data_IF_540577032176
#
_entry.id   IF_540577032176
#
_cell.length_a   1.000
_cell.length_b   1.000
_cell.length_c   1.000
_cell.angle_alpha   90.00
_cell.angle_beta   90.00
_cell.angle_gamma   90.00
#
_symmetry.space_group_name_H-M   'P 1'
#
loop_
_entity.id
_entity.type
_entity.pdbx_description
1 polymer ?
#
# COMPACT_ATOMS: atom_id res chain seq x y z
N UNK A 1 -10.92 0.47 -7.32
CA UNK A 1 -9.86 1.64 -6.93
C UNK A 1 -8.60 0.48 -6.95
N UNK A 2 -7.37 0.76 -7.77
CA UNK A 2 -6.49 -0.28 -7.71
C UNK A 2 -5.36 0.25 -6.75
N UNK A 3 -5.93 1.14 -6.24
CA UNK A 3 -4.39 1.34 -5.37
C UNK A 3 -4.83 1.60 -3.35
N UNK A 4 -6.01 1.08 -3.46
CA UNK A 4 -6.65 0.80 -2.29
C UNK A 4 -7.21 -0.62 -1.97
N UNK A 5 -6.46 -1.14 -1.03
CA UNK A 5 -7.15 -2.83 -0.62
C UNK A 5 -6.77 -2.88 0.72
N UNK A 6 -7.84 -3.74 1.28
CA UNK A 6 -7.76 -4.38 3.00
C UNK A 6 -7.44 -3.21 3.79
N UNK A 7 -7.64 -2.18 3.54
CA UNK A 7 -8.05 -0.95 4.38
C UNK A 7 -6.13 -0.22 4.48
N UNK A 8 -5.83 -0.45 3.33
CA UNK A 8 -4.60 0.33 2.98
C UNK A 8 -4.36 0.96 1.72
N UNK A 9 -3.57 1.83 1.86
CA UNK A 9 -3.08 2.41 0.40
C UNK A 9 -2.07 2.19 -0.17
N UNK A 10 -1.89 1.85 -1.39
CA UNK A 10 -0.90 1.26 -1.89
C UNK A 10 -0.15 2.22 -3.06
N UNK A 11 0.39 3.42 -2.45
CA UNK A 11 0.84 4.23 -3.14
C UNK A 11 2.36 3.87 -4.01
N UNK A 12 2.11 3.92 -5.29
CA UNK A 12 3.32 3.90 -6.24
C UNK A 12 3.33 5.11 -7.51
N UNK A 13 4.53 5.47 -6.66
CA UNK A 13 5.14 6.64 -8.04
C UNK A 13 6.32 6.78 -8.87
N UNK A 14 6.29 7.53 -10.17
CA UNK A 14 7.33 7.01 -10.72
C UNK A 14 7.54 8.55 -11.25
N UNK A 15 8.65 8.96 -10.69
CA UNK A 15 9.15 10.31 -10.57
C UNK A 15 10.30 10.93 -11.39
N UNK A 16 10.62 11.91 -12.49
CA UNK A 16 11.34 12.12 -13.14
C UNK A 16 12.09 12.46 -12.60
N UNK A 17 13.41 12.78 -12.28
CA UNK A 17 14.40 12.77 -11.89
C UNK A 17 15.44 13.99 -13.18
N UNK A 18 16.05 15.05 -12.64
CA UNK A 18 16.27 15.99 -13.40
C UNK A 18 17.47 15.78 -14.14
N UNK A 19 17.73 16.18 -15.27
CA UNK A 19 19.06 16.09 -16.30
C UNK A 19 20.13 17.22 -15.70
N UNK A 20 21.58 17.07 -16.24
CA UNK A 20 22.12 17.48 -16.65
C UNK A 20 22.85 18.20 -14.82
N UNK A 21 24.08 18.82 -15.32
CA UNK A 21 25.03 18.97 -14.49
C UNK A 21 24.56 20.47 -13.26
N UNK A 22 24.73 20.18 -11.98
CA UNK A 22 24.24 20.99 -10.95
C UNK A 22 25.49 21.08 -10.15
N UNK A 23 25.95 23.02 -10.59
CA UNK A 23 27.04 23.26 -9.56
C UNK A 23 26.89 23.55 -7.86
N UNK A 24 27.28 22.97 -6.59
CA UNK A 24 27.17 22.87 -5.65
C UNK A 24 27.97 24.33 -5.06
N UNK A 25 27.47 24.45 -3.65
CA UNK A 25 28.25 25.91 -2.96
C UNK A 25 29.60 26.26 -3.19
N UNK A 26 30.13 25.00 -3.02
CA UNK A 26 31.24 24.53 -3.02
C UNK A 26 32.52 25.08 -4.62
N UNK A 27 31.26 25.33 -5.42
CA UNK A 27 32.15 25.23 -6.48
C UNK A 27 32.18 24.25 -7.41
N UNK A 28 32.21 23.11 -6.79
CA UNK A 28 31.72 21.68 -7.50
C UNK A 28 30.80 21.24 -8.30
N UNK A 29 31.18 20.37 -9.59
CA UNK A 29 30.19 20.12 -9.85
C UNK A 29 29.82 18.76 -10.00
N UNK A 30 28.07 18.39 -10.17
CA UNK A 30 27.36 16.82 -9.39
C UNK A 30 26.37 16.69 -10.14
N UNK A 31 25.35 15.87 -10.54
CA UNK A 31 24.45 15.38 -11.01
C UNK A 31 22.97 15.44 -9.78
N UNK A 32 22.02 15.74 -10.36
CA UNK A 32 21.07 15.70 -9.40
C UNK A 32 20.30 13.81 -9.48
N UNK A 33 21.10 13.15 -10.03
CA UNK A 33 21.24 11.64 -9.70
C UNK A 33 21.73 11.17 -8.37
N UNK A 34 22.96 12.13 -8.46
CA UNK A 34 23.97 11.58 -7.16
C UNK A 34 23.25 12.53 -6.06
N UNK A 35 22.76 13.36 -6.24
CA UNK A 35 22.38 14.38 -5.03
C UNK A 35 21.25 13.16 -4.21
N UNK A 36 20.46 12.76 -5.34
CA UNK A 36 19.50 11.77 -4.93
C UNK A 36 20.06 10.70 -4.22
N UNK A 37 20.98 9.88 -4.75
CA UNK A 37 21.58 9.29 -4.32
C UNK A 37 22.17 9.34 -2.59
N UNK A 38 22.89 10.09 -2.47
CA UNK A 38 23.62 11.39 -1.31
C UNK A 38 22.20 11.02 -0.42
N UNK A 39 21.25 11.49 -0.70
CA UNK A 39 19.89 12.25 0.19
C UNK A 39 19.88 10.67 0.60
N UNK A 40 19.42 9.99 -0.62
CA UNK A 40 18.48 8.47 0.35
C UNK A 40 19.82 7.84 1.09
N UNK A 41 20.80 8.02 0.70
CA UNK A 41 22.13 6.89 1.75
C UNK A 41 22.65 7.56 3.00
N UNK A 42 21.93 9.10 3.02
CA UNK A 42 21.51 9.63 4.74
C UNK A 42 20.75 8.78 5.32
N UNK A 43 19.33 8.40 4.73
CA UNK A 43 18.25 8.09 5.44
C UNK A 43 19.02 6.74 6.73
N UNK A 44 18.55 6.87 7.53
CA UNK A 44 18.23 5.87 8.69
C UNK A 44 17.41 4.60 7.55
N UNK A 45 18.26 3.51 7.69
CA UNK A 45 17.36 1.89 7.47
C UNK A 45 16.52 1.92 8.51
N UNK A 46 15.73 0.65 7.96
CA UNK A 46 14.74 -0.09 9.09
C UNK A 46 15.17 -0.27 10.53
N UNK A 47 16.41 -0.83 10.23
CA UNK A 47 17.07 -1.72 11.30
C UNK A 47 17.78 -0.61 12.29
N UNK A 48 17.31 -0.47 13.61
CA UNK A 48 17.18 0.67 14.39
C UNK A 48 17.57 -0.13 15.17
N UNK A 49 19.08 0.21 16.04
CA UNK A 49 19.11 0.46 17.42
C UNK A 49 18.43 0.64 18.70
N UNK A 50 18.17 0.53 19.75
CA UNK A 50 17.24 1.22 20.64
C UNK A 50 18.69 2.69 20.92
N UNK A 51 19.31 2.73 20.71
CA UNK A 51 20.76 3.48 21.02
C UNK A 51 20.49 4.87 19.71
N UNK A 52 20.30 4.28 18.78
CA UNK A 52 20.06 5.01 17.44
C UNK A 52 18.78 5.85 17.45
N UNK A 53 17.91 5.00 17.88
CA UNK A 53 16.63 6.19 18.44
C UNK A 53 16.54 7.16 19.36
N UNK A 54 17.18 6.48 20.46
CA UNK A 54 17.47 8.15 21.81
C UNK A 54 17.97 8.70 21.29
N UNK A 55 19.24 8.71 20.28
CA UNK A 55 19.86 9.54 19.67
C UNK A 55 18.83 10.33 18.85
N UNK A 56 17.81 10.20 17.83
CA UNK A 56 16.82 10.92 17.50
C UNK A 56 17.34 10.54 16.09
N UNK A 57 18.16 8.90 15.74
CA UNK A 57 18.23 8.71 14.33
C UNK A 57 17.16 8.17 13.88
N UNK A 58 16.08 8.32 13.68
CA UNK A 58 14.71 7.24 13.19
C UNK A 58 14.82 7.48 11.78
N UNK A 59 14.10 6.62 10.75
CA UNK A 59 13.10 7.07 9.49
C UNK A 59 12.11 8.21 9.60
N UNK A 60 12.73 9.05 9.03
CA UNK A 60 11.69 10.33 8.73
C UNK A 60 9.85 9.93 8.67
N UNK A 61 10.11 8.91 7.86
CA UNK A 61 8.20 8.24 7.67
C UNK A 61 8.22 7.42 8.81
N UNK A 62 8.63 6.85 9.45
CA UNK A 62 7.97 6.20 11.04
C UNK A 62 7.16 7.92 12.13
N UNK A 63 7.73 9.07 11.52
CA UNK A 63 7.02 9.97 12.06
C UNK A 63 5.68 10.37 12.08
N UNK A 64 5.21 9.54 10.85
CA UNK A 64 3.93 9.48 10.16
C UNK A 64 3.44 8.46 11.13
N UNK A 65 2.53 8.55 11.80
CA UNK A 65 1.95 7.34 12.44
C UNK A 65 0.70 6.07 11.24
N UNK A 66 0.65 6.72 10.29
CA UNK A 66 -0.24 5.55 9.49
C UNK A 66 0.60 5.05 8.23
N UNK A 67 2.12 5.26 8.26
CA UNK A 67 2.96 4.72 7.52
C UNK A 67 3.32 3.46 8.02
N UNK A 68 3.04 2.09 7.16
CA UNK A 68 3.40 0.99 7.16
C UNK A 68 4.76 0.48 6.63
N UNK A 69 5.11 1.32 5.84
CA UNK A 69 6.23 1.15 4.60
C UNK A 69 6.67 2.10 3.51
N UNK A 70 7.60 2.47 3.59
CA UNK A 70 8.32 3.36 3.01
C UNK A 70 9.21 2.98 1.65
N UNK A 71 9.62 3.02 0.71
CA UNK A 71 10.61 2.81 -0.16
C UNK A 71 10.94 3.66 -1.49
N UNK A 72 12.09 3.94 -1.68
CA UNK A 72 12.73 4.81 -2.72
C UNK A 72 13.92 3.90 -3.45
N UNK A 73 13.78 4.01 -5.01
CA UNK A 73 14.74 3.30 -5.62
C UNK A 73 15.08 4.19 -6.56
N UNK A 74 16.48 4.56 -6.86
CA UNK A 74 16.77 5.50 -8.00
C UNK A 74 16.52 4.56 -9.34
N UNK A 75 16.29 4.97 -10.63
CA UNK A 75 16.19 3.97 -11.92
C UNK A 75 16.88 4.67 -12.73
N UNK A 76 17.89 4.72 -12.91
CA UNK A 76 18.92 5.60 -13.74
C UNK A 76 19.57 5.03 -15.18
N UNK A 77 19.62 3.76 -14.96
CA UNK A 77 19.66 2.67 -16.01
C UNK A 77 19.03 1.38 -16.33
N UNK A 78 18.69 1.01 -17.19
CA UNK A 78 17.67 -0.01 -17.81
C UNK A 78 18.98 -0.86 -17.29
N UNK A 79 18.64 -2.08 -16.40
CA UNK A 79 19.16 -3.51 -16.61
C UNK A 79 19.23 -4.55 -17.12
N UNK A 80 17.85 -4.52 -17.27
CA UNK A 80 16.88 -5.11 -18.66
C UNK A 80 16.49 -4.29 -19.84
N UNK A 81 16.46 -4.52 -21.13
CA UNK A 81 16.28 -4.01 -22.24
C UNK A 81 14.90 -4.55 -22.57
N UNK A 82 13.67 -3.48 -22.01
CA UNK A 82 12.29 -3.48 -22.65
C UNK A 82 12.64 -4.47 -24.53
N UNK A 83 11.78 -5.36 -24.34
CA UNK A 83 11.67 -6.27 -25.57
C UNK A 83 10.42 -5.15 -26.29
N UNK A 84 10.91 -5.01 -27.50
CA UNK A 84 9.46 -4.46 -28.45
C UNK A 84 8.50 -5.41 -28.90
N UNK A 85 7.30 -4.86 -28.09
CA UNK A 85 5.95 -6.17 -27.82
C UNK A 85 5.32 -6.98 -29.26
N UNK A 86 6.54 -6.66 -30.29
CA UNK A 86 6.01 -7.22 -31.59
C UNK A 86 6.10 -8.82 -31.01
N UNK A 87 5.29 -9.65 -32.05
CA UNK A 87 4.93 -11.05 -32.08
C UNK A 87 6.99 -11.91 -32.53
N UNK A 88 7.22 -12.49 -31.44
CA UNK A 88 8.53 -13.26 -31.61
C UNK A 88 9.29 -14.16 -32.79
N UNK A 89 8.04 -13.88 -33.13
CA UNK A 89 8.06 -14.87 -35.19
C UNK A 89 8.66 -13.96 -35.72
N UNK A 90 8.04 -12.54 -35.88
CA UNK A 90 8.18 -11.24 -36.71
C UNK A 90 9.76 -10.98 -36.69
N UNK A 91 10.47 -10.66 -34.82
CA UNK A 91 11.47 -10.26 -34.82
C UNK A 91 12.73 -11.65 -34.94
N UNK A 92 12.49 -12.48 -35.25
CA UNK A 92 13.00 -13.38 -35.69
C UNK A 92 13.51 -13.44 -37.18
N UNK A 93 12.32 -13.65 -37.73
CA UNK A 93 12.58 -13.40 -39.20
C UNK A 93 13.31 -12.15 -39.65
N UNK A 94 13.08 -11.21 -38.82
CA UNK A 94 13.77 -9.83 -39.11
C UNK A 94 15.28 -9.85 -38.60
N UNK A 95 15.61 -10.50 -38.20
CA UNK A 95 16.76 -11.08 -37.24
C UNK A 95 17.03 -10.31 -36.19
N UNK A 96 16.45 -9.56 -35.43
CA UNK A 96 16.64 -9.21 -34.00
C UNK A 96 17.19 -9.65 -33.32
N UNK A 97 18.62 -9.17 -32.93
CA UNK A 97 18.83 -9.76 -31.93
C UNK A 97 18.11 -9.72 -29.77
N UNK A 98 17.86 -10.63 -29.78
CA UNK A 98 16.63 -9.89 -28.84
C UNK A 98 17.65 -10.17 -27.30
N UNK A 99 18.63 -10.45 -27.56
CA UNK A 99 19.54 -10.20 -26.40
C UNK A 99 20.46 -8.96 -26.02
N UNK A 100 20.64 -8.30 -27.46
CA UNK A 100 21.66 -7.44 -27.51
C UNK A 100 20.70 -5.32 -26.90
N UNK A 101 21.15 -4.61 -26.68
CA UNK A 101 20.70 -3.48 -26.35
C UNK A 101 20.33 -2.72 -27.38
N UNK A 102 18.73 -2.79 -27.17
CA UNK A 102 18.27 -2.10 -28.64
C UNK A 102 18.10 -0.35 -28.52
N UNK A 103 18.66 0.49 -29.40
CA UNK A 103 19.13 2.30 -29.04
C UNK A 103 17.94 2.85 -28.71
N UNK A 104 16.73 1.97 -28.85
CA UNK A 104 15.56 2.91 -27.92
C UNK A 104 15.18 2.34 -27.13
N UNK A 105 16.19 1.38 -25.77
CA UNK A 105 16.04 1.18 -24.96
C UNK A 105 16.81 2.28 -23.78
N UNK A 106 16.38 3.63 -24.22
CA UNK A 106 17.30 4.72 -23.28
C UNK A 106 16.15 4.81 -22.10
N UNK A 107 16.28 5.39 -21.03
CA UNK A 107 15.42 6.34 -20.12
C UNK A 107 15.48 7.38 -20.65
N UNK A 108 14.50 8.34 -21.27
CA UNK A 108 14.38 10.04 -21.49
C UNK A 108 15.01 10.42 -20.01
N UNK A 109 15.33 9.94 -19.07
CA UNK A 109 15.56 10.69 -17.46
C UNK A 109 15.87 9.97 -16.91
N UNK A 110 16.47 9.65 -15.48
CA UNK A 110 16.44 8.94 -14.38
C UNK A 110 14.82 9.14 -13.82
N UNK A 111 15.01 8.23 -13.15
CA UNK A 111 13.31 8.82 -12.14
C UNK A 111 13.26 7.29 -11.00
N UNK A 112 12.96 8.77 -10.06
CA UNK A 112 12.61 8.08 -8.34
C UNK A 112 11.54 7.52 -8.60
N UNK A 113 11.78 5.47 -8.43
CA UNK A 113 10.66 5.23 -7.79
C UNK A 113 10.32 5.30 -6.27
N UNK A 114 9.06 5.81 -5.77
CA UNK A 114 9.09 6.46 -4.54
C UNK A 114 7.60 5.57 -4.39
N UNK A 115 7.61 4.35 -3.08
CA UNK A 115 6.34 3.68 -2.85
C UNK A 115 6.16 3.77 -1.59
N UNK A 116 4.86 3.91 -1.19
CA UNK A 116 4.91 3.82 0.11
C UNK A 116 3.16 3.17 0.43
N UNK A 117 3.26 2.45 1.44
CA UNK A 117 2.25 1.69 2.20
C UNK A 117 1.59 2.36 3.69
N UNK A 118 0.16 2.96 3.98
CA UNK A 118 -0.17 3.68 4.45
C UNK A 118 -1.97 3.45 5.03
N UNK A 119 -2.35 3.61 6.22
CA UNK A 119 -3.42 2.83 6.56
C UNK A 119 -4.48 4.56 5.21
N UNK A 120 -5.04 3.84 5.22
CA UNK A 120 -6.30 4.03 4.08
C UNK A 120 -7.52 4.75 4.69
N UNK A 121 -7.90 5.74 4.05
CA UNK A 121 -9.11 6.69 4.56
C UNK A 121 -10.20 6.69 3.45
N UNK A 122 -11.25 5.53 3.71
CA UNK A 122 -12.32 4.96 2.95
C UNK A 122 -13.62 6.38 2.63
N UNK A 123 -13.34 7.34 4.10
CA UNK A 123 -14.58 8.53 3.79
C UNK A 123 -13.66 9.52 3.31
N UNK A 124 -12.46 9.55 3.15
CA UNK A 124 -11.45 11.08 2.43
C UNK A 124 -12.11 10.46 0.64
N UNK A 125 -11.83 11.05 -0.36
CA UNK A 125 -12.19 11.11 -1.98
C UNK A 125 -11.08 10.68 -2.40
N UNK A 126 -9.99 10.79 -2.13
CA UNK A 126 -8.81 10.04 -2.63
C UNK A 126 -7.99 9.07 -1.78
N UNK A 127 -8.73 8.36 -0.72
CA UNK A 127 -8.71 7.47 -0.31
C UNK A 127 -7.34 7.90 1.16
N UNK A 128 -7.24 9.17 1.32
CA UNK A 128 -6.70 9.75 2.53
C UNK A 128 -5.11 9.80 2.42
N UNK A 129 -4.58 10.26 0.59
CA UNK A 129 -3.50 10.57 0.12
C UNK A 129 -3.09 11.80 0.44
N UNK A 130 -4.34 13.08 0.42
CA UNK A 130 -3.96 14.03 0.75
C UNK A 130 -3.47 14.16 2.15
N UNK A 131 -4.33 13.78 3.29
CA UNK A 131 -4.06 13.72 4.44
C UNK A 131 -2.97 12.82 4.99
N UNK A 132 -2.76 11.97 4.46
CA UNK A 132 -1.28 11.08 4.66
C UNK A 132 -0.13 12.15 4.12
N UNK A 133 -0.42 12.24 3.08
CA UNK A 133 1.17 13.65 2.58
C UNK A 133 1.63 14.86 2.97
N UNK A 134 0.15 15.48 3.84
CA UNK A 134 0.43 16.54 4.86
C UNK A 134 0.63 16.83 5.74
N UNK A 135 0.45 15.19 6.52
CA UNK A 135 0.65 14.84 7.68
C UNK A 135 2.20 14.70 7.70
N UNK A 136 2.83 13.94 6.73
CA UNK A 136 4.37 13.73 6.41
C UNK A 136 4.87 14.84 6.08
N UNK A 137 4.57 15.75 5.02
CA UNK A 137 5.20 17.45 5.13
C UNK A 137 5.17 17.84 6.55
N UNK A 138 4.24 18.30 6.93
CA UNK A 138 4.45 19.14 8.08
C UNK A 138 5.45 18.15 9.34
N UNK A 139 5.88 16.96 9.07
CA UNK A 139 6.50 16.11 10.28
C UNK A 139 8.08 16.39 9.68
N UNK A 140 8.33 16.20 8.72
CA UNK A 140 9.55 15.73 7.77
C UNK A 140 10.08 16.65 6.29
N UNK A 141 9.38 17.83 6.31
CA UNK A 141 9.81 18.62 5.31
C UNK A 141 11.34 19.02 4.75
N UNK A 142 12.17 19.12 5.85
CA UNK A 142 13.54 19.01 5.24
C UNK A 142 14.07 17.80 4.49
N UNK A 143 13.71 16.91 5.26
CA UNK A 143 13.79 15.73 4.50
C UNK A 143 13.43 14.82 3.08
N UNK A 144 11.96 15.26 3.15
CA UNK A 144 11.28 15.27 1.80
C UNK A 144 11.66 16.04 0.90
N UNK A 145 12.20 17.48 1.39
CA UNK A 145 13.02 18.77 0.28
C UNK A 145 13.96 17.80 0.17
N UNK A 146 15.25 17.23 1.02
CA UNK A 146 16.69 16.70 0.18
C UNK A 146 16.13 15.57 -0.75
N UNK A 147 15.05 14.53 -0.47
CA UNK A 147 14.98 13.68 -1.34
C UNK A 147 14.47 14.17 -2.64
N UNK A 148 13.17 15.00 -2.56
CA UNK A 148 12.73 15.08 -4.09
C UNK A 148 13.30 16.47 -5.19
N UNK A 149 13.70 17.31 -3.98
CA UNK A 149 14.57 18.64 -4.42
C UNK A 149 14.86 18.25 -6.10
N UNK A 150 15.84 16.83 -6.19
CA UNK A 150 16.73 16.72 -7.72
C UNK A 150 15.43 16.52 -8.43
N UNK A 151 14.05 16.29 -8.42
CA UNK A 151 12.97 15.87 -9.15
C UNK A 151 11.97 16.74 -9.90
N UNK A 152 11.77 16.71 -11.40
CA UNK A 152 10.84 17.64 -12.02
C UNK A 152 9.75 17.88 -11.15
N UNK A 153 9.38 19.60 -11.71
CA UNK A 153 8.41 19.47 -11.06
C UNK A 153 7.90 19.64 -9.51
N UNK A 154 9.01 19.56 -8.93
CA UNK A 154 8.88 19.46 -7.35
C UNK A 154 9.31 21.12 -6.57
N UNK A 155 9.88 22.05 -7.44
CA UNK A 155 9.93 23.18 -7.12
C UNK A 155 8.70 24.65 -7.07
N UNK A 156 7.52 23.60 -7.28
CA UNK A 156 6.29 24.39 -7.33
C UNK A 156 5.43 23.58 -5.98
N UNK A 157 6.14 22.69 -5.28
CA UNK A 157 5.92 22.36 -3.89
C UNK A 157 6.53 22.89 -2.36
N UNK A 158 5.38 23.74 -2.24
CA UNK A 158 5.26 25.09 -1.02
C UNK A 158 4.96 24.49 0.00
N UNK A 159 4.37 23.55 -0.03
CA UNK A 159 3.19 22.78 1.76
C UNK A 159 2.71 21.86 1.26
N UNK A 160 2.15 21.49 2.25
CA UNK A 160 1.68 19.53 2.58
C UNK A 160 0.72 19.61 1.34
N UNK A 161 0.07 19.96 0.92
CA UNK A 161 -1.18 19.93 -0.25
C UNK A 161 -0.90 20.25 -1.40
N UNK A 162 0.24 21.16 -1.49
CA UNK A 162 0.99 20.99 -3.01
C UNK A 162 1.67 19.76 -3.06
N UNK A 163 2.52 19.17 -1.81
CA UNK A 163 2.99 17.78 -2.28
C UNK A 163 2.07 16.37 -2.66
N UNK A 164 0.90 16.63 -2.18
CA UNK A 164 -0.19 15.59 -2.35
C UNK A 164 -0.89 15.80 -3.56
N UNK A 165 -0.62 16.76 -4.15
CA UNK A 165 -1.06 17.38 -5.67
C UNK A 165 0.32 16.44 -6.31
N UNK A 166 1.47 17.09 -6.15
CA UNK A 166 2.40 16.41 -6.76
C UNK A 166 2.99 14.96 -7.32
N UNK A 167 2.39 14.22 -5.70
CA UNK A 167 2.87 12.78 -5.89
C UNK A 167 1.60 12.31 -6.36
N UNK A 168 0.19 12.55 -6.45
CA UNK A 168 -0.64 12.41 -7.16
C UNK A 168 -0.63 12.38 -8.12
N UNK A 169 0.28 13.27 -9.19
CA UNK A 169 0.67 13.56 -10.88
C UNK A 169 1.73 12.47 -10.86
N UNK A 170 2.25 11.96 -10.24
CA UNK A 170 3.79 11.05 -10.29
C UNK A 170 2.83 9.61 -10.31
N UNK A 171 1.90 9.57 -9.53
CA UNK A 171 1.25 8.12 -9.31
C UNK A 171 1.12 7.52 -10.48
N UNK A 172 1.45 6.27 -10.23
CA UNK A 172 1.46 5.17 -11.54
C UNK A 172 0.11 4.03 -10.38
N UNK A 173 -0.87 2.98 -11.46
CA UNK A 173 -1.77 2.16 -10.78
C UNK A 173 -0.69 1.27 -10.17
N UNK A 174 -1.06 0.68 -9.04
CA UNK A 174 -0.65 -0.41 -8.51
C UNK A 174 -1.26 -1.61 -9.37
N UNK A 175 -1.31 -1.95 -10.16
CA UNK A 175 -1.58 -3.89 -10.64
C UNK A 175 -1.54 -4.88 -9.73
N UNK A 176 -0.87 -4.87 -8.49
CA UNK A 176 -1.65 -5.89 -7.53
C UNK A 176 -0.65 -5.40 -6.62
N UNK A 177 -1.77 -5.38 -5.40
CA UNK A 177 -1.68 -4.68 -3.94
C UNK A 177 -1.95 -6.51 -3.20
N UNK A 178 -1.53 -6.54 -2.10
CA UNK A 178 -1.10 -7.31 -1.56
C UNK A 178 -0.89 -7.00 -0.06
N UNK A 179 -1.82 -7.44 0.96
CA UNK A 179 -1.71 -7.19 2.33
C UNK A 179 -2.13 -8.51 3.03
N UNK A 180 -1.20 -8.60 4.09
CA UNK A 180 -1.03 -10.36 4.88
C UNK A 180 -1.24 -10.40 6.39
N UNK A 181 -2.05 -8.80 6.86
CA UNK A 181 -2.27 -8.72 7.79
C UNK A 181 -4.11 -8.93 8.45
N UNK A 182 -4.40 -10.12 7.60
CA UNK A 182 -5.51 -10.52 7.11
C UNK A 182 -5.62 -11.76 8.56
N UNK A 183 -5.81 -11.25 9.78
CA UNK A 183 -6.14 -12.36 10.46
C UNK A 183 -7.66 -11.76 11.64
N UNK A 184 -8.20 -12.30 11.79
CA UNK A 184 -8.92 -12.68 10.92
C UNK A 184 -9.55 -12.73 9.00
N UNK A 185 -9.76 -13.29 8.66
CA UNK A 185 -10.06 -13.09 7.11
C UNK A 185 -11.35 -12.27 6.98
N UNK A 186 -11.22 -10.87 5.92
CA UNK A 186 -12.70 -10.60 5.52
C UNK A 186 -13.60 -11.44 5.14
N UNK A 187 -15.12 -11.48 5.47
CA UNK A 187 -16.21 -12.14 4.98
C UNK A 187 -15.84 -11.90 3.44
N UNK A 188 -15.61 -12.48 2.61
CA UNK A 188 -16.06 -12.04 1.00
C UNK A 188 -17.07 -12.86 0.44
N UNK A 189 -17.51 -12.08 0.02
CA UNK A 189 -19.27 -11.88 -0.80
C UNK A 189 -18.44 -13.06 -1.98
N UNK A 190 -18.70 -14.29 -2.47
CA UNK A 190 -18.62 -15.01 -3.11
C UNK A 190 -19.64 -15.06 -4.16
N UNK A 191 -19.64 -15.06 -5.38
CA UNK A 191 -20.71 -15.28 -6.84
C UNK A 191 -20.62 -16.64 -7.30
N UNK A 192 -21.46 -17.86 -7.54
CA UNK A 192 -21.50 -18.68 -8.00
C UNK A 192 -22.16 -19.19 -9.20
N UNK A 193 -21.51 -19.82 -10.18
CA UNK A 193 -21.55 -19.85 -11.92
C UNK A 193 -23.37 -20.14 -11.47
N UNK A 194 -24.27 -20.56 -11.30
CA UNK A 194 -25.35 -20.94 -10.89
C UNK A 194 -26.23 -19.54 -10.45
N UNK A 195 -25.69 -19.12 -9.63
CA UNK A 195 -26.42 -17.81 -9.29
C UNK A 195 -26.02 -16.68 -10.31
N UNK A 196 -25.26 -16.48 -10.99
CA UNK A 196 -25.01 -15.58 -12.23
C UNK A 196 -25.47 -15.81 -13.21
N UNK A 197 -25.67 -17.26 -13.65
CA UNK A 197 -26.94 -17.85 -14.54
C UNK A 197 -28.31 -17.41 -14.32
N UNK A 198 -28.94 -17.68 -12.91
CA UNK A 198 -29.95 -17.37 -12.54
C UNK A 198 -30.48 -15.55 -12.71
N UNK A 199 -29.48 -15.15 -12.08
CA UNK A 199 -29.37 -13.65 -12.26
C UNK A 199 -30.34 -13.01 -14.09
N UNK A 200 -28.78 -13.89 -14.92
CA UNK A 200 -29.24 -13.62 -16.16
C UNK A 200 -30.55 -13.95 -16.54
N UNK A 201 -30.93 -15.30 -16.12
CA UNK A 201 -32.36 -15.66 -16.55
C UNK A 201 -33.52 -15.01 -15.94
N UNK A 202 -32.94 -14.91 -15.16
CA UNK A 202 -34.18 -14.03 -14.09
C UNK A 202 -34.39 -12.43 -15.54
N UNK A 203 -33.22 -11.81 -15.49
CA UNK A 203 -33.08 -9.96 -16.28
C UNK A 203 -33.83 -10.31 -17.22
N UNK A 204 -33.42 -11.83 -18.40
CA UNK A 204 -33.46 -11.85 -19.75
C UNK A 204 -35.29 -11.95 -19.92
N UNK A 205 -36.10 -12.92 -18.50
CA UNK A 205 -37.31 -13.27 -18.64
C UNK A 205 -38.12 -11.33 -18.15
N UNK A 206 -37.90 -10.54 -17.63
CA UNK A 206 -38.67 -9.59 -16.98
C UNK A 206 -38.24 -8.89 -18.40
N UNK A 207 -37.16 -8.70 -19.29
CA UNK A 207 -36.97 -7.67 -19.82
C UNK A 207 -37.49 -8.18 -21.58
N UNK A 208 -37.72 -9.57 -21.50
CA UNK A 208 -38.91 -10.27 -22.66
C UNK A 208 -40.25 -9.34 -22.19
N UNK A 209 -40.60 -9.57 -21.19
CA UNK A 209 -42.06 -9.05 -20.45
C UNK A 209 -42.20 -8.41 -21.03
N UNK A 210 -41.38 -7.12 -20.20
CA UNK A 210 -41.54 -5.60 -20.59
C UNK A 210 -41.65 -5.36 -22.16
N UNK A 211 -40.67 -6.04 -23.39
CA UNK A 211 -40.72 -5.33 -24.40
C UNK A 211 -41.87 -6.14 -25.64
N UNK A 212 -42.54 -7.25 -24.30
CA UNK A 212 -43.70 -8.28 -25.15
C UNK A 212 -45.18 -7.26 -24.65
N UNK A 213 -45.06 -6.50 -23.10
CA UNK A 213 -46.25 -5.86 -22.91
C UNK A 213 -45.88 -4.33 -23.74
N UNK A 214 -44.77 -3.82 -23.74
CA UNK A 214 -44.84 -2.48 -25.04
C UNK A 214 -45.04 -2.85 -26.37
N UNK A 215 -45.04 -3.97 -26.90
CA UNK A 215 -45.37 -4.37 -27.97
C UNK A 215 -46.47 -4.07 -28.33
N UNK A 216 -47.29 -5.08 -27.19
CA UNK A 216 -49.00 -5.23 -27.24
C UNK A 216 -49.39 -3.85 -27.72
N UNK A 217 -48.85 -2.87 -26.31
CA UNK A 217 -49.87 -1.48 -25.95
C UNK A 217 -49.28 -0.40 -27.49
N UNK A 218 -48.20 -0.90 -28.53
CA UNK A 218 -48.25 -0.16 -29.71
C UNK A 218 -49.08 -0.66 -30.49
N UNK A 219 -49.10 -2.02 -30.56
CA UNK A 219 -49.81 -2.40 -31.72
C UNK A 219 -49.02 -2.65 -32.84
N UNK A 220 -47.77 -3.23 -31.78
CA UNK A 220 -46.46 -3.44 -33.00
C UNK A 220 -46.66 -5.27 -33.70
N UNK A 221 -46.37 -5.14 -34.70
CA UNK A 221 -45.82 -6.45 -35.67
C UNK A 221 -45.59 -7.86 -34.61
N UNK A 222 -45.66 -8.39 -34.69
CA UNK A 222 -44.94 -9.93 -33.73
C UNK A 222 -43.46 -10.19 -34.08
N UNK A 223 -43.13 -9.83 -35.55
CA UNK A 223 -41.74 -9.87 -35.91
C UNK A 223 -40.71 -9.10 -35.15
N UNK A 224 -41.38 -7.93 -34.41
CA UNK A 224 -40.41 -7.42 -33.23
C UNK A 224 -40.16 -8.40 -31.88
N UNK A 225 -40.61 -9.29 -31.95
CA UNK A 225 -40.27 -10.63 -31.04
C UNK A 225 -39.04 -11.33 -31.21
N UNK A 226 -38.92 -11.45 -32.67
CA UNK A 226 -37.42 -11.71 -33.06
C UNK A 226 -36.33 -10.83 -32.47
N UNK A 227 -36.56 -10.21 -32.47
CA UNK A 227 -35.07 -8.87 -32.01
C UNK A 227 -35.28 -8.78 -30.66
N UNK A 228 -36.09 -8.33 -29.93
CA UNK A 228 -36.51 -8.51 -28.46
C UNK A 228 -35.95 -9.49 -27.36
N UNK A 229 -35.92 -10.79 -27.72
CA UNK A 229 -35.74 -11.74 -26.92
C UNK A 229 -33.58 -11.43 -27.32
N UNK A 230 -32.97 -11.51 -28.03
CA UNK A 230 -31.85 -11.87 -27.96
C UNK A 230 -30.90 -10.54 -27.74
N UNK A 231 -31.94 -9.10 -27.99
CA UNK A 231 -31.56 -7.96 -27.05
C UNK A 231 -31.33 -7.69 -25.75
N UNK A 232 -33.08 -8.41 -25.20
CA UNK A 232 -33.35 -8.66 -23.59
C UNK A 232 -32.29 -9.76 -23.12
N UNK A 233 -31.80 -10.93 -23.75
CA UNK A 233 -30.42 -11.72 -23.37
C UNK A 233 -29.21 -10.96 -23.38
N UNK A 234 -28.85 -10.22 -24.15
CA UNK A 234 -27.57 -9.54 -24.20
C UNK A 234 -27.45 -8.43 -23.07
N UNK A 235 -28.61 -7.21 -23.07
CA UNK A 235 -28.65 -6.26 -22.25
C UNK A 235 -28.16 -7.23 -20.58
N UNK A 236 -29.62 -8.51 -20.43
CA UNK A 236 -29.25 -8.52 -19.17
C UNK A 236 -27.71 -9.20 -19.26
N UNK A 237 -27.10 -10.01 -19.85
CA UNK A 237 -25.62 -10.22 -19.82
C UNK A 237 -24.73 -9.41 -19.25
N UNK A 238 -24.71 -8.36 -20.15
CA UNK A 238 -24.31 -6.91 -19.99
C UNK A 238 -24.42 -6.08 -18.77
N UNK A 239 -25.73 -6.02 -18.29
CA UNK A 239 -26.19 -5.77 -16.76
C UNK A 239 -25.32 -6.52 -15.70
N UNK A 240 -25.64 -8.07 -15.80
CA UNK A 240 -24.63 -8.80 -14.81
C UNK A 240 -23.27 -8.88 -15.27
N UNK A 241 -22.24 -8.50 -16.03
CA UNK A 241 -21.38 -8.47 -16.00
C UNK A 241 -20.83 -6.98 -15.31
N UNK A 242 -21.26 -5.96 -15.88
CA UNK A 242 -21.07 -4.60 -16.04
C UNK A 242 -21.63 -4.79 -14.06
N UNK A 243 -22.22 -5.36 -12.93
CA UNK A 243 -22.65 -5.66 -11.62
C UNK A 243 -21.12 -6.01 -11.41
N UNK A 244 -21.06 -7.37 -11.77
CA UNK A 244 -19.62 -8.41 -11.69
C UNK A 244 -18.10 -7.15 -11.48
N UNK A 245 -18.06 -6.72 -12.64
CA UNK A 245 -17.20 -6.02 -12.94
C UNK A 245 -17.15 -4.67 -12.42
N UNK A 246 -18.12 -3.95 -11.48
CA UNK A 246 -18.10 -2.69 -10.61
C UNK A 246 -17.60 -3.46 -9.26
N UNK A 247 -18.49 -4.77 -9.09
CA UNK A 247 -17.98 -5.16 -7.71
C UNK A 247 -16.43 -5.73 -7.55
N UNK A 248 -16.34 -6.14 -8.24
CA UNK A 248 -14.99 -6.31 -8.31
C UNK A 248 -13.91 -5.28 -8.79
N UNK A 249 -14.14 -4.22 -8.97
CA UNK A 249 -14.04 -3.05 -8.39
C UNK A 249 -13.19 -2.29 -7.23
N UNK A 250 -14.25 -2.90 -6.43
CA UNK A 250 -13.84 -2.65 -4.83
C UNK A 250 -12.95 -2.82 -4.21
N UNK A 251 -12.15 -2.26 -3.50
CA UNK A 251 -11.29 -2.78 -2.44
C UNK A 251 -11.62 -3.76 -1.40
N UNK A 252 -11.06 -4.68 -1.09
CA UNK A 252 -11.28 -5.47 0.01
C UNK A 252 -11.55 -4.72 1.07
N UNK A 253 -12.24 -5.29 2.03
CA UNK A 253 -12.34 -4.58 3.20
C UNK A 253 -11.63 -4.57 4.27
N UNK A 254 -11.15 -3.39 5.13
CA UNK A 254 -9.77 -3.39 6.07
C UNK A 254 -10.19 -5.05 7.05
N UNK A 255 -8.85 -5.54 7.34
CA UNK A 255 -9.44 -6.17 8.10
C UNK A 255 -9.09 -5.96 9.93
N UNK A 256 -9.78 -6.99 10.39
CA UNK A 256 -9.26 -6.25 12.04
C UNK A 256 -8.29 -6.12 12.95
N UNK A 257 -7.68 -5.15 13.44
CA UNK A 257 -6.27 -4.88 13.54
C UNK A 257 -5.19 -4.50 12.46
N UNK A 258 -5.53 -4.49 11.67
CA UNK A 258 -4.43 -4.05 10.09
C UNK A 258 -4.16 -2.64 10.14
N UNK A 259 -4.80 -1.69 11.18
CA UNK A 259 -4.44 -0.26 11.40
C UNK A 259 -2.54 -0.65 11.87
N UNK A 260 -1.93 0.63 11.60
CA UNK A 260 -0.98 1.14 12.22
C UNK A 260 -0.59 0.98 13.89
N UNK A 261 -1.32 1.48 14.72
CA UNK A 261 -1.51 1.12 15.81
C UNK A 261 -1.93 -0.03 16.20
N UNK A 262 -2.61 -0.58 15.96
CA UNK A 262 -3.16 -2.23 15.95
C UNK A 262 -1.87 -3.41 16.23
N UNK A 263 -0.77 -2.70 14.89
CA UNK A 263 0.16 -4.11 14.20
C UNK A 263 1.15 -3.10 15.13
N UNK A 264 1.35 -2.13 15.88
CA UNK A 264 2.71 -1.95 16.79
C UNK A 264 2.17 -2.65 18.11
N UNK A 265 0.91 -2.30 18.31
CA UNK A 265 0.56 -2.99 19.64
C UNK A 265 0.48 -4.52 19.39
N UNK A 266 0.47 -5.52 18.73
CA UNK A 266 0.42 -7.10 18.80
C UNK A 266 2.12 -7.15 18.11
N UNK A 267 3.09 -6.68 17.73
CA UNK A 267 4.04 -6.79 17.98
C UNK A 267 4.85 -6.12 19.45
N UNK A 268 4.26 -5.39 20.01
CA UNK A 268 5.37 -5.09 21.20
C UNK A 268 4.00 -6.35 22.04
N UNK A 269 3.10 -6.84 22.19
CA UNK A 269 2.70 -7.75 23.36
C UNK A 269 3.01 -9.26 22.73
N UNK A 270 3.57 -9.96 21.77
CA UNK A 270 4.43 -10.95 21.07
C UNK A 270 5.39 -10.65 21.92
N UNK A 271 6.14 -9.17 21.24
CA UNK A 271 7.87 -9.58 22.14
C UNK A 271 8.17 -9.88 23.64
N UNK A 272 7.19 -9.20 24.95
CA UNK A 272 6.64 -9.15 25.78
C UNK A 272 6.38 -10.31 26.45
N UNK A 273 5.46 -11.12 25.46
CA UNK A 273 5.13 -12.57 25.65
C UNK A 273 6.12 -13.66 25.88
N UNK A 274 6.53 -13.81 24.59
CA UNK A 274 8.02 -14.24 24.45
C UNK A 274 9.01 -14.34 25.14
N UNK A 275 9.21 -13.16 26.09
CA UNK A 275 10.07 -13.33 27.14
C UNK A 275 9.37 -13.68 28.84
N UNK A 276 8.42 -13.18 28.75
CA UNK A 276 7.27 -14.24 29.75
C UNK A 276 7.40 -15.40 29.63
N UNK A 277 7.16 -16.25 28.73
CA UNK A 277 6.69 -17.63 28.38
C UNK A 277 8.04 -17.75 28.77
N UNK A 278 9.44 -17.19 28.31
CA UNK A 278 11.09 -17.71 28.33
C UNK A 278 11.00 -17.88 30.28
N UNK A 279 10.84 -16.79 30.30
CA UNK A 279 11.03 -16.53 32.43
C UNK A 279 10.11 -17.54 32.91
N UNK A 280 9.26 -18.18 32.65
CA UNK A 280 8.28 -18.84 33.50
C UNK A 280 7.99 -20.55 33.18
N UNK A 281 9.33 -20.91 32.09
CA UNK A 281 9.59 -22.20 31.98
C UNK A 281 9.96 -23.01 33.27
N UNK A 282 9.21 -23.71 33.95
CA UNK A 282 9.13 -24.51 34.79
C UNK A 282 9.08 -23.57 36.09
N UNK A 283 7.97 -22.79 35.86
CA UNK A 283 7.88 -22.55 37.27
C UNK A 283 6.23 -23.22 37.81
N UNK A 284 6.15 -23.01 39.11
CA UNK A 284 4.67 -23.38 39.27
C UNK A 284 3.39 -22.52 38.97
N UNK A 285 2.29 -23.81 39.04
CA UNK A 285 1.07 -22.99 38.66
C UNK A 285 0.67 -21.63 38.99
N UNK A 286 0.74 -21.50 40.38
CA UNK A 286 0.27 -20.22 41.02
C UNK A 286 1.12 -18.83 40.76
N UNK A 287 2.59 -18.97 40.30
CA UNK A 287 3.65 -18.16 39.65
C UNK A 287 3.50 -18.07 38.39
N UNK A 288 2.95 -19.12 37.30
CA UNK A 288 2.87 -18.62 36.42
C UNK A 288 1.24 -17.63 36.12
N UNK A 289 0.08 -18.36 37.11
CA UNK A 289 -0.96 -17.44 37.10
C UNK A 289 -0.59 -15.98 37.56
N UNK A 290 0.16 -15.81 38.27
CA UNK A 290 0.14 -14.42 39.15
C UNK A 290 0.99 -13.42 37.87
N UNK A 291 2.10 -13.97 37.24
CA UNK A 291 2.48 -13.24 36.27
C UNK A 291 2.19 -12.79 35.40
N UNK A 292 1.35 -14.31 34.59
CA UNK A 292 0.30 -14.02 33.06
C UNK A 292 -0.48 -12.74 33.83
N UNK A 293 -1.02 -12.32 34.77
CA UNK A 293 -2.50 -11.70 35.16
C UNK A 293 -1.86 -10.22 35.45
N UNK A 294 -0.13 -10.03 35.96
CA UNK A 294 0.64 -8.88 35.90
C UNK A 294 1.18 -7.94 34.20
N UNK A 295 1.18 -9.61 33.86
CA UNK A 295 1.83 -9.23 32.16
C UNK A 295 -0.05 -8.99 31.47
N UNK A 296 -1.44 -8.95 31.64
CA UNK A 296 -2.13 -8.69 30.79
C UNK A 296 -2.33 -7.36 31.60
N UNK A 297 -2.44 -6.90 32.75
CA UNK A 297 -2.68 -5.89 33.64
C UNK A 297 -2.23 -4.43 32.97
N UNK A 298 -0.61 -4.78 32.82
CA UNK A 298 0.37 -4.23 32.75
C UNK A 298 0.60 -3.60 31.22
N UNK A 299 0.33 -4.35 30.03
CA UNK A 299 0.59 -4.03 28.54
C UNK A 299 -0.66 -4.02 27.99
N UNK A 300 -2.36 -4.30 28.50
CA UNK A 300 -3.20 -4.19 28.36
C UNK A 300 -3.70 -4.57 26.65
N UNK A 301 -3.47 -6.08 26.49
CA UNK A 301 -2.97 -6.63 25.03
C UNK A 301 -4.93 -6.24 24.38
N UNK A 302 -5.72 -6.12 24.81
CA UNK A 302 -7.14 -5.64 24.19
C UNK A 302 -7.03 -4.20 23.81
N UNK A 303 -5.91 -3.28 24.14
CA UNK A 303 -6.60 -1.61 24.02
C UNK A 303 -5.53 -1.48 23.41
N UNK A 304 -5.58 -0.46 22.01
CA UNK A 304 -4.45 -0.12 20.98
C UNK A 304 -3.89 1.10 22.12
N UNK A 305 -4.41 2.52 22.71
CA UNK A 305 -4.49 2.92 23.55
C UNK A 305 -3.39 2.88 24.47
N UNK A 306 -3.10 1.39 25.12
CA UNK A 306 -2.44 1.09 26.09
C UNK A 306 -0.88 0.90 25.95
N UNK A 307 0.16 0.68 26.71
CA UNK A 307 1.28 0.59 26.06
C UNK A 307 1.77 -0.25 24.55
N UNK A 308 2.74 0.38 24.15
CA UNK A 308 2.72 0.22 22.65
C UNK A 308 4.69 0.44 22.44
N UNK A 309 4.80 -0.14 20.94
CA UNK A 309 5.92 0.49 20.54
C UNK A 309 6.18 1.67 20.03
N UNK A 310 7.51 2.38 19.48
CA UNK A 310 7.30 3.44 18.63
C UNK A 310 7.36 2.57 16.83
N UNK A 311 6.76 3.42 16.11
CA UNK A 311 7.00 2.71 14.41
C UNK A 311 8.82 2.80 14.31
N UNK A 312 9.00 1.94 13.17
CA UNK A 312 9.90 2.27 12.58
C UNK A 312 11.37 1.34 13.53
N UNK A 313 11.55 0.98 14.63
CA UNK A 313 12.01 0.35 15.55
C UNK A 313 11.79 -1.28 14.88
N UNK A 314 13.02 -1.52 14.67
CA UNK A 314 13.04 -3.24 14.51
C UNK A 314 14.22 -3.36 15.54
N UNK A 315 14.49 -4.49 16.83
CA UNK A 315 14.84 -5.47 17.13
C UNK A 315 15.76 -6.55 16.75
N UNK A 316 16.74 -6.40 16.57
CA UNK A 316 17.89 -7.73 16.31
C UNK A 316 17.99 -8.72 17.38
N UNK A 317 18.09 -7.79 18.23
CA UNK A 317 18.71 -8.39 20.03
C UNK A 317 17.59 -9.20 20.80
N UNK A 318 15.90 -9.29 20.74
CA UNK A 318 14.92 -9.70 20.69
C UNK A 318 15.16 -8.86 22.41
N UNK A 319 15.80 -7.90 22.86
CA UNK A 319 15.81 -7.19 23.81
C UNK A 319 14.49 -6.40 24.11
N UNK A 320 13.08 -6.56 25.30
CA UNK A 320 12.51 -5.29 25.06
C UNK A 320 13.01 -3.46 25.21
N UNK A 321 12.33 -2.92 24.64
CA UNK A 321 12.86 -1.37 24.91
C UNK A 321 12.86 -1.34 26.43
N UNK A 322 13.99 -0.46 26.76
CA UNK A 322 14.35 -0.23 28.15
C UNK A 322 12.67 0.45 28.76
N UNK A 323 12.01 1.44 28.21
CA UNK A 323 11.12 1.71 28.89
C UNK A 323 10.26 0.87 29.30
N UNK A 324 10.31 -0.52 28.84
CA UNK A 324 9.65 -1.78 29.10
C UNK A 324 10.11 -2.60 30.55
N UNK A 325 11.30 -2.47 30.84
CA UNK A 325 11.68 -3.36 31.72
C UNK A 325 11.20 -3.17 33.17
N UNK A 326 10.82 -1.97 33.45
CA UNK A 326 10.09 -1.79 35.06
C UNK A 326 9.14 -2.89 35.34
N UNK A 327 8.16 -3.17 34.41
CA UNK A 327 6.64 -4.02 34.54
C UNK A 327 7.22 -5.39 35.31
N UNK A 328 8.36 -6.25 34.77
CA UNK A 328 9.04 -7.77 34.81
C UNK A 328 9.88 -7.48 36.48
N UNK A 329 10.55 -5.77 36.46
CA UNK A 329 11.22 -6.09 37.55
C UNK A 329 10.18 -5.78 38.98
N UNK A 330 9.19 -4.89 39.37
CA UNK A 330 8.14 -4.91 40.00
C UNK A 330 7.39 -6.20 40.86
N UNK A 331 7.33 -7.19 39.82
CA UNK A 331 7.32 -7.87 40.75
C UNK A 331 7.70 -8.97 41.64
N UNK A 332 9.26 -8.70 41.19
CA UNK A 332 10.26 -9.05 42.44
C UNK A 332 10.59 -8.50 43.72
N UNK A 333 10.35 -7.38 43.66
CA UNK A 333 9.83 -6.57 45.02
C UNK A 333 8.60 -6.27 45.45
N UNK A 334 7.92 -7.42 45.21
CA UNK A 334 6.52 -7.52 46.39
C UNK A 334 6.65 -8.92 46.85
#
# INVERSE_FOLDING_TARGET
>A
MANIDGGHYFLSTLIPVRSGPLQRPDGSFTTPSQLLREALASLPTAQQSPASVDAGFSSPFSRCGRTHFARAVLIDQPMYNGRDGGNALVQALRKVNLLAAQPVDHLQCPYLMFNADFDARPDEADGGLASWASGLWARTEPELRAIFAPCLGFDAVTDGAAFAEWLKRCQIETTMSFNDYYEPMPDLHGYTLAGVGRAIAIGTGLLSALALAALMLWRASAWWLLLALPVALVASVGGVLFALWRKGNQAFPAGDGTDLPSVLKALHVQQHFALLAADLQGADDATVHRRFADFVQCLQPGSVAGPTQAPGVIRSDGVPLVTHQPVLQKAEAA
#
